data_IF_867346661278
#
_entry.id   IF_867346661278
#
_cell.length_a   1.000
_cell.length_b   1.000
_cell.length_c   1.000
_cell.angle_alpha   90.00
_cell.angle_beta   90.00
_cell.angle_gamma   90.00
#
_symmetry.space_group_name_H-M   'P 1'
#
loop_
_entity.id
_entity.type
_entity.pdbx_description
1 polymer ?
#
# COMPACT_ATOMS: atom_id res chain seq x y z
N UNK A 1 8.88 -17.26 -5.81
CA UNK A 1 9.60 -16.12 -6.46
C UNK A 1 8.31 -14.89 -5.88
N UNK A 2 8.18 -14.82 -4.78
CA UNK A 2 7.71 -13.61 -4.35
C UNK A 2 8.93 -12.10 -4.05
N UNK A 3 8.51 -11.99 -5.89
CA UNK A 3 9.75 -10.57 -6.26
C UNK A 3 9.25 -9.39 -5.40
N UNK A 4 10.03 -9.35 -4.24
CA UNK A 4 10.43 -7.36 -3.91
C UNK A 4 9.24 -6.69 -3.97
N UNK A 5 8.25 -7.27 -3.80
CA UNK A 5 7.05 -5.72 -3.42
C UNK A 5 7.03 -5.27 -2.10
N UNK A 6 7.62 -5.13 -1.37
CA UNK A 6 6.94 -4.46 0.11
C UNK A 6 8.27 -5.44 0.98
N UNK A 7 9.22 -5.64 0.78
CA UNK A 7 10.02 -6.62 1.90
C UNK A 7 10.82 -5.61 3.04
N UNK A 8 10.72 -4.31 2.63
CA UNK A 8 12.29 -3.34 3.13
C UNK A 8 11.69 -2.60 4.72
N UNK A 9 10.15 -2.60 5.04
CA UNK A 9 9.69 -1.75 5.48
C UNK A 9 8.14 -2.40 6.13
N UNK A 10 7.33 -3.22 5.80
CA UNK A 10 5.77 -3.25 5.48
C UNK A 10 5.34 -4.27 6.36
N UNK A 11 5.33 -4.32 7.17
CA UNK A 11 4.15 -5.58 8.56
C UNK A 11 3.44 -6.09 7.19
N UNK A 12 3.24 -7.54 7.70
CA UNK A 12 2.26 -8.48 6.66
C UNK A 12 0.95 -8.00 7.01
N UNK A 13 0.05 -7.73 6.48
CA UNK A 13 -1.46 -7.42 7.09
C UNK A 13 -1.89 -8.64 6.23
N UNK A 14 -3.31 -8.83 6.75
CA UNK A 14 -4.40 -10.03 6.02
C UNK A 14 -5.27 -9.21 5.13
N UNK A 15 -5.11 -8.98 3.63
CA UNK A 15 -6.05 -8.29 2.95
C UNK A 15 -6.45 -9.29 1.82
N UNK A 16 -7.98 -8.94 1.55
CA UNK A 16 -8.42 -9.91 0.59
C UNK A 16 -7.63 -9.99 -1.18
N UNK A 17 -8.02 -11.49 -1.59
CA UNK A 17 -7.41 -11.18 -3.39
C UNK A 17 -8.47 -10.62 -4.24
N UNK A 18 -8.38 -10.18 -4.96
CA UNK A 18 -8.85 -9.44 -5.96
C UNK A 18 -9.13 -10.10 -6.86
N UNK A 19 -8.16 -10.55 -7.72
CA UNK A 19 -7.76 -11.27 -9.09
C UNK A 19 -6.55 -11.75 -9.52
N UNK A 20 -6.51 -12.60 -9.97
CA UNK A 20 -5.13 -13.47 -10.62
C UNK A 20 -4.85 -12.84 -11.73
N UNK A 21 -3.03 -12.24 -12.12
CA UNK A 21 -2.94 -11.90 -13.38
C UNK A 21 -2.43 -12.81 -14.34
N UNK A 22 -1.31 -13.25 -13.47
CA UNK A 22 -0.76 -14.14 -14.73
C UNK A 22 -0.21 -15.83 -14.10
N UNK A 23 -0.03 -16.38 -14.35
CA UNK A 23 0.34 -17.92 -14.31
C UNK A 23 1.94 -17.86 -15.15
N UNK A 24 2.55 -18.13 -14.54
CA UNK A 24 3.81 -19.09 -15.66
C UNK A 24 3.90 -20.45 -16.44
N UNK A 25 2.94 -21.33 -15.71
CA UNK A 25 2.90 -23.20 -16.45
C UNK A 25 2.00 -22.94 -17.25
N UNK A 26 0.64 -22.03 -17.19
CA UNK A 26 -0.81 -22.10 -17.79
C UNK A 26 -1.54 -20.87 -18.12
N UNK A 27 -2.38 -20.73 -19.00
CA UNK A 27 -3.23 -19.36 -19.11
C UNK A 27 -4.49 -19.59 -18.34
N UNK A 28 -5.07 -20.68 -18.72
CA UNK A 28 -6.40 -21.42 -18.46
C UNK A 28 -6.57 -20.49 -16.75
N UNK A 29 -6.09 -21.20 -16.07
CA UNK A 29 -5.68 -20.60 -14.12
C UNK A 29 -5.70 -19.24 -14.14
N UNK A 30 -5.38 -18.37 -15.02
CA UNK A 30 -5.82 -16.73 -14.96
C UNK A 30 -7.13 -16.77 -15.56
N UNK A 31 -7.73 -17.73 -16.40
CA UNK A 31 -9.19 -17.24 -16.37
C UNK A 31 -9.86 -18.10 -15.54
N UNK A 32 -10.18 -19.07 -15.11
CA UNK A 32 -10.70 -19.59 -13.81
C UNK A 32 -10.42 -18.88 -12.58
N UNK A 33 -9.24 -17.91 -12.48
CA UNK A 33 -9.08 -17.07 -11.50
C UNK A 33 -8.06 -18.56 -9.97
N UNK A 34 -8.11 -19.56 -10.71
CA UNK A 34 -7.53 -20.77 -9.48
C UNK A 34 -5.81 -19.95 -8.89
N UNK A 35 -5.86 -20.46 -7.94
CA UNK A 35 -4.82 -20.17 -6.87
C UNK A 35 -3.87 -21.04 -7.02
N UNK A 36 -2.61 -21.02 -7.30
CA UNK A 36 -1.79 -21.84 -7.39
C UNK A 36 -0.17 -21.32 -6.97
N UNK A 37 0.74 -21.77 -5.95
CA UNK A 37 2.44 -21.66 -5.63
C UNK A 37 2.71 -20.61 -7.60
N UNK A 38 3.54 -19.56 -6.77
CA UNK A 38 3.96 -18.10 -7.55
C UNK A 38 2.97 -17.88 -9.01
N UNK A 39 1.70 -17.99 -8.71
CA UNK A 39 0.66 -17.17 -9.26
C UNK A 39 0.84 -15.14 -9.06
N UNK A 40 0.95 -14.51 -9.87
CA UNK A 40 0.62 -13.12 -9.70
C UNK A 40 -0.34 -12.70 -9.54
N UNK A 41 -1.03 -11.91 -8.84
CA UNK A 41 -2.21 -11.68 -8.08
C UNK A 41 -2.15 -9.93 -7.89
N UNK A 42 -3.65 -9.41 -8.26
CA UNK A 42 -3.51 -8.20 -7.71
C UNK A 42 -4.83 -8.06 -6.24
N UNK A 43 -4.11 -7.56 -5.09
CA UNK A 43 -4.45 -7.40 -3.90
C UNK A 43 -4.95 -6.22 -3.54
N UNK A 44 -6.55 -6.25 -2.84
CA UNK A 44 -6.59 -5.21 -2.08
C UNK A 44 -5.64 -4.63 -1.56
N UNK A 45 -5.76 -2.59 -1.85
CA UNK A 45 -4.66 -1.56 -1.54
C UNK A 45 -4.83 -0.80 -0.08
N UNK A 46 -6.42 -1.06 0.35
CA UNK A 46 -6.50 -0.27 1.18
C UNK A 46 -5.97 -0.39 2.57
N UNK A 47 -5.39 -1.74 2.87
CA UNK A 47 -5.07 -1.56 4.40
C UNK A 47 -3.52 -1.17 4.42
N UNK A 48 -2.56 -1.69 3.23
CA UNK A 48 -1.55 -0.83 2.93
C UNK A 48 -1.31 0.61 3.10
N UNK A 49 -2.27 1.23 2.72
CA UNK A 49 -3.12 2.71 2.62
C UNK A 49 -3.08 3.44 4.17
N UNK A 50 -3.90 2.53 4.53
CA UNK A 50 -4.09 3.24 5.87
C UNK A 50 -3.05 2.72 6.81
N UNK A 51 -2.13 1.58 6.85
CA UNK A 51 -0.89 1.62 7.29
C UNK A 51 0.04 2.58 7.30
N UNK A 52 0.27 3.32 5.89
CA UNK A 52 1.48 3.86 5.54
C UNK A 52 0.88 5.61 6.15
N UNK A 53 -0.33 5.20 6.05
CA UNK A 53 -0.56 6.85 6.49
C UNK A 53 -0.86 6.92 7.85
N UNK A 54 -0.59 5.99 8.48
CA UNK A 54 -0.58 5.66 10.41
C UNK A 54 0.98 5.97 10.74
N UNK A 55 1.67 5.03 9.72
CA UNK A 55 2.73 4.56 9.92
C UNK A 55 4.07 6.38 9.69
N UNK A 56 3.94 7.10 8.37
CA UNK A 56 4.45 7.88 8.07
C UNK A 56 3.64 9.03 8.22
N UNK A 57 2.57 9.80 8.89
CA UNK A 57 1.23 10.31 8.31
C UNK A 57 1.63 11.20 7.11
N UNK A 58 1.69 10.73 6.11
CA UNK A 58 1.60 11.31 4.97
C UNK A 58 0.48 10.61 4.39
N UNK A 59 -0.57 11.45 3.34
CA UNK A 59 -1.53 10.86 2.62
C UNK A 59 -1.05 10.26 1.49
N UNK A 60 -1.24 8.95 0.63
CA UNK A 60 -1.19 8.43 -0.11
C UNK A 60 -2.23 7.88 -1.61
N UNK A 61 -2.07 7.93 -2.68
CA UNK A 61 -2.87 7.54 -3.20
C UNK A 61 -3.94 8.23 -3.36
N UNK A 62 -4.23 9.74 -2.95
CA UNK A 62 -5.11 10.43 -3.40
C UNK A 62 -4.77 11.13 -5.13
N UNK A 63 -5.85 11.29 -6.07
CA UNK A 63 -5.79 11.91 -6.89
C UNK A 63 -5.93 13.16 -6.90
N UNK A 64 -5.10 14.32 -7.60
CA UNK A 64 -4.91 15.80 -6.96
C UNK A 64 -6.56 16.41 -7.41
N UNK A 65 -7.48 16.36 -6.42
CA UNK A 65 -8.81 17.15 -6.15
C UNK A 65 -9.74 16.51 -5.24
N UNK A 66 -9.57 14.80 -4.90
CA UNK A 66 -10.49 14.39 -4.05
C UNK A 66 -10.30 14.57 -2.35
N UNK A 67 -11.72 14.74 -2.07
CA UNK A 67 -11.30 15.28 -0.12
C UNK A 67 -10.88 14.08 0.49
N UNK A 68 -9.99 14.03 1.38
CA UNK A 68 -10.19 12.63 2.24
C UNK A 68 -11.33 13.11 3.08
N UNK A 69 -11.36 11.43 3.60
CA UNK A 69 -12.85 11.18 4.49
C UNK A 69 -12.39 12.14 5.88
N UNK A 70 -13.25 12.71 6.79
CA UNK A 70 -12.92 12.93 7.77
C UNK A 70 -11.87 11.89 8.64
N UNK A 71 -12.33 11.04 8.53
CA UNK A 71 -11.66 10.14 9.66
C UNK A 71 -9.90 9.67 9.19
N UNK A 72 -10.18 9.75 7.90
CA UNK A 72 -8.71 9.81 7.36
C UNK A 72 -7.06 11.31 7.74
N UNK A 73 -8.38 12.08 7.66
CA UNK A 73 -7.56 13.61 8.23
C UNK A 73 -7.70 13.94 10.27
N UNK A 74 -8.41 13.08 10.96
CA UNK A 74 -8.03 12.91 12.05
C UNK A 74 -7.19 12.17 12.53
N UNK A 75 -6.51 11.17 11.87
CA UNK A 75 -5.28 10.64 12.12
C UNK A 75 -3.99 10.90 11.30
N UNK A 76 -4.09 11.87 10.48
CA UNK A 76 -3.25 12.52 9.92
C UNK A 76 -2.55 14.00 10.60
N UNK A 77 -3.92 14.38 11.96
CA UNK A 77 -3.92 15.73 12.64
C UNK A 77 -3.83 15.35 13.68
N UNK A 78 -3.48 14.57 14.54
CA UNK A 78 -3.21 14.30 15.77
C UNK A 78 -2.27 15.13 16.05
N UNK A 79 -2.82 16.33 17.53
CA UNK A 79 -1.37 16.75 18.05
C UNK A 79 -0.56 15.86 18.70
N UNK A 80 0.78 15.92 18.69
CA UNK A 80 1.57 14.31 18.78
C UNK A 80 2.88 15.97 20.00
N UNK A 81 3.13 15.06 20.27
CA UNK A 81 4.19 15.43 21.60
C UNK A 81 5.42 15.89 20.43
N UNK A 82 6.43 16.90 21.17
CA UNK A 82 7.52 17.21 20.06
C UNK A 82 8.53 16.34 20.07
N UNK A 83 8.49 15.57 20.59
CA UNK A 83 9.19 13.64 20.78
C UNK A 83 9.26 13.08 19.86
N UNK A 84 7.41 12.70 19.55
CA UNK A 84 6.66 12.04 18.70
C UNK A 84 7.14 12.68 17.27
N UNK A 85 6.80 13.83 17.03
CA UNK A 85 7.30 14.70 15.51
C UNK A 85 8.39 14.38 15.28
N UNK A 86 9.71 14.78 16.23
CA UNK A 86 10.99 14.59 15.54
C UNK A 86 11.31 12.84 15.33
N UNK A 87 10.60 11.79 15.49
CA UNK A 87 10.60 10.45 15.59
C UNK A 87 10.25 10.52 13.94
N UNK A 88 8.94 11.11 13.67
CA UNK A 88 8.29 10.64 12.13
C UNK A 88 8.67 11.48 11.05
N UNK A 89 10.08 12.71 11.45
CA UNK A 89 10.48 13.37 10.82
C UNK A 89 11.75 12.65 10.06
N UNK A 90 12.42 12.45 11.15
CA UNK A 90 13.58 11.05 11.09
C UNK A 90 13.27 9.91 9.85
N UNK A 91 11.99 9.82 10.84
CA UNK A 91 11.42 8.11 9.54
C UNK A 91 11.47 8.89 8.52
N UNK A 92 10.49 10.20 7.88
CA UNK A 92 9.97 10.36 6.93
C UNK A 92 11.30 10.51 5.73
N UNK A 93 12.09 11.03 6.53
CA UNK A 93 13.40 11.79 5.52
C UNK A 93 14.70 10.59 5.23
N UNK A 94 14.04 9.42 5.98
CA UNK A 94 15.08 8.34 5.56
C UNK A 94 14.55 6.90 4.56
N UNK A 95 12.89 6.74 5.04
CA UNK A 95 12.11 5.90 4.24
C UNK A 95 10.88 6.02 3.49
N UNK A 96 10.46 7.12 3.67
CA UNK A 96 9.14 7.80 2.99
C UNK A 96 9.36 7.69 1.32
N UNK A 97 10.55 7.73 0.57
CA UNK A 97 10.35 7.96 -0.75
C UNK A 97 10.14 6.58 -1.06
N UNK A 98 8.97 6.25 -1.58
CA UNK A 98 8.71 5.22 -2.49
C UNK A 98 8.68 5.73 -4.27
N UNK A 99 8.83 4.40 -4.73
CA UNK A 99 9.03 4.51 -6.25
C UNK A 99 8.06 4.99 -7.06
N UNK A 100 8.13 5.30 -8.34
CA UNK A 100 6.80 5.83 -9.15
C UNK A 100 6.29 4.89 -9.28
N UNK A 101 6.22 4.04 -9.76
CA UNK A 101 5.81 2.52 -10.22
C UNK A 101 4.90 2.14 -9.15
N UNK A 102 5.15 2.07 -7.93
CA UNK A 102 4.83 1.75 -7.02
C UNK A 102 3.60 2.29 -6.59
N UNK A 103 3.47 4.14 -6.24
CA UNK A 103 3.18 5.27 -6.13
C UNK A 103 1.50 5.29 -6.98
N UNK A 104 1.88 4.47 -8.67
CA UNK A 104 0.64 4.96 -9.29
C UNK A 104 -0.33 3.45 -9.10
N UNK A 105 0.12 2.26 -8.38
CA UNK A 105 -0.49 1.36 -8.17
C UNK A 105 -1.30 1.75 -7.06
N UNK A 106 -1.13 2.62 -6.01
CA UNK A 106 -2.25 2.97 -5.23
C UNK A 106 -3.10 4.33 -5.69
N UNK A 107 -2.74 4.75 -6.80
CA UNK A 107 -3.67 5.83 -7.53
C UNK A 107 -4.67 5.14 -8.33
N UNK A 108 -4.99 4.18 -8.93
CA UNK A 108 -6.11 3.04 -9.57
C UNK A 108 -6.89 2.71 -8.72
N UNK A 109 -8.02 2.99 -8.48
CA UNK A 109 -9.38 2.28 -8.22
C UNK A 109 -9.51 1.16 -8.92
N UNK A 110 -9.28 0.29 -8.67
CA UNK A 110 -10.70 -0.93 -9.15
C UNK A 110 -11.32 -0.74 -8.36
#
# INVERSE_FOLDING_TARGET
>A
MATSLGALNAAPHKTSITDVIYNASNNELVQTKTLVKNCIILIVRTLYRQWYEAHYALPLGHQKGTKLTPEEEEILNKKRSKKIQKKYDEQKKKNAKISSILRDQFHCPV
#
